data_IF_510463315503
#
_entry.id   IF_510463315503
#
_cell.length_a   1.000
_cell.length_b   1.000
_cell.length_c   1.000
_cell.angle_alpha   90.00
_cell.angle_beta   90.00
_cell.angle_gamma   90.00
#
_symmetry.space_group_name_H-M   'P 1'
#
loop_
_entity.id
_entity.type
_entity.pdbx_description
1 polymer ?
#
# COMPACT_ATOMS: atom_id res chain seq x y z
N UNK A 1 -10.70 -6.77 9.65
CA UNK A 1 -10.15 -6.05 8.61
C UNK A 1 -10.33 -4.36 8.76
N UNK A 2 -9.83 -3.49 8.60
CA UNK A 2 -10.39 -1.81 8.66
C UNK A 2 -10.38 -2.18 7.19
N UNK A 3 -11.22 -1.25 7.08
CA UNK A 3 -11.79 -0.78 5.56
C UNK A 3 -10.56 0.50 4.93
N UNK A 4 -9.48 0.31 4.17
CA UNK A 4 -8.76 0.83 3.70
C UNK A 4 -8.97 1.58 3.01
N UNK A 5 -8.22 3.01 3.29
CA UNK A 5 -8.01 4.54 3.13
C UNK A 5 -7.13 4.83 1.93
N UNK A 6 -7.80 5.25 0.98
CA UNK A 6 -7.07 5.71 -0.30
C UNK A 6 -6.65 7.45 -0.23
N UNK A 7 -5.40 7.58 -0.11
CA UNK A 7 -5.17 8.81 0.80
C UNK A 7 -4.14 9.27 -1.11
N UNK A 8 -4.64 10.16 -1.52
CA UNK A 8 -3.19 11.19 -2.47
C UNK A 8 -2.49 12.22 -2.09
N UNK A 9 -2.33 12.57 -0.98
CA UNK A 9 -1.69 13.32 0.01
C UNK A 9 -0.92 13.05 1.48
N UNK A 10 -0.24 14.06 1.88
CA UNK A 10 0.38 13.63 3.02
C UNK A 10 -0.70 14.41 4.56
N UNK A 11 -1.50 15.27 3.71
CA UNK A 11 -2.24 16.03 4.55
C UNK A 11 -3.70 15.49 4.68
N UNK A 12 -4.51 14.48 3.77
CA UNK A 12 -5.40 13.44 3.79
C UNK A 12 -4.70 12.73 4.69
N UNK A 13 -3.45 11.80 4.44
CA UNK A 13 -3.14 10.97 5.63
C UNK A 13 -3.43 11.23 7.12
N UNK A 14 -2.35 12.18 7.01
CA UNK A 14 -2.60 13.29 8.42
C UNK A 14 -4.29 13.18 9.32
N UNK A 15 -4.99 13.61 8.27
CA UNK A 15 -6.65 13.23 8.54
C UNK A 15 -7.17 12.36 8.49
N UNK A 16 -6.69 11.29 8.40
CA UNK A 16 -7.33 9.92 8.54
C UNK A 16 -6.78 9.50 9.91
N UNK A 17 -4.96 9.57 10.13
CA UNK A 17 -4.59 9.36 11.28
C UNK A 17 -5.17 9.51 12.49
N UNK A 18 -5.53 11.11 12.59
CA UNK A 18 -5.80 12.59 13.76
C UNK A 18 -7.70 11.69 13.64
N UNK A 19 -8.20 10.95 12.52
CA UNK A 19 -9.78 10.69 13.12
C UNK A 19 -10.15 9.64 13.81
N UNK A 20 -8.80 8.78 14.31
CA UNK A 20 -8.92 7.29 14.79
C UNK A 20 -8.28 7.29 16.27
N UNK A 21 -8.60 6.40 16.68
CA UNK A 21 -8.44 5.94 18.09
C UNK A 21 -7.18 5.67 18.06
N UNK A 22 -6.74 5.57 19.76
CA UNK A 22 -5.33 5.44 19.82
C UNK A 22 -4.84 4.31 20.37
N UNK A 23 -4.47 3.15 19.51
CA UNK A 23 -4.63 1.45 19.57
C UNK A 23 -5.64 0.78 18.35
N UNK A 24 -5.88 1.72 17.35
CA UNK A 24 -6.88 1.28 16.51
C UNK A 24 -5.93 0.89 15.23
N UNK A 25 -5.38 0.08 14.52
CA UNK A 25 -4.63 -0.31 13.19
C UNK A 25 -6.00 0.26 11.81
N UNK A 26 -4.64 1.47 11.72
CA UNK A 26 -4.72 1.74 10.28
C UNK A 26 -4.06 1.44 8.83
N UNK A 27 -5.20 1.17 7.43
CA UNK A 27 -4.85 0.57 6.75
C UNK A 27 -5.31 2.06 5.45
N UNK A 28 -3.87 2.57 5.14
CA UNK A 28 -3.64 3.24 4.44
C UNK A 28 -3.01 2.62 2.93
N UNK A 29 -3.58 3.37 1.68
CA UNK A 29 -3.23 2.66 0.35
C UNK A 29 -3.30 3.84 -0.65
N UNK A 30 -2.35 4.03 -1.33
CA UNK A 30 -1.89 4.85 -2.20
C UNK A 30 -2.91 4.68 -3.12
N UNK A 31 -3.36 5.85 -4.31
CA UNK A 31 -4.10 5.84 -5.62
C UNK A 31 -3.94 4.69 -6.45
N UNK A 32 -5.00 4.66 -6.98
CA UNK A 32 -4.25 2.97 -8.27
C UNK A 32 -3.42 3.18 -8.92
N UNK A 33 -2.57 2.34 -9.34
CA UNK A 33 -1.36 2.83 -10.08
C UNK A 33 -0.14 3.57 -9.52
N UNK A 34 -0.04 4.22 -8.37
CA UNK A 34 0.47 5.33 -8.10
C UNK A 34 2.02 5.32 -8.19
N UNK A 35 2.44 3.83 -7.98
CA UNK A 35 3.63 3.17 -8.35
C UNK A 35 4.58 3.99 -9.48
N UNK A 36 3.62 4.13 -10.85
CA UNK A 36 4.01 4.93 -12.09
C UNK A 36 3.89 6.32 -12.02
N UNK A 37 3.20 6.94 -11.20
CA UNK A 37 2.83 8.38 -11.33
C UNK A 37 3.69 9.37 -10.53
N UNK A 38 3.23 9.23 -8.76
CA UNK A 38 3.51 9.52 -8.22
C UNK A 38 4.71 8.81 -7.68
N UNK A 39 5.62 7.58 -7.70
CA UNK A 39 6.64 7.37 -7.97
C UNK A 39 6.62 6.60 -6.56
N UNK A 40 7.57 5.00 -6.46
CA UNK A 40 7.82 4.92 -5.11
C UNK A 40 8.35 5.63 -3.90
N UNK A 41 9.54 6.62 -4.37
CA UNK A 41 9.65 7.51 -3.54
C UNK A 41 8.71 8.25 -2.57
N UNK A 42 7.56 9.01 -2.87
CA UNK A 42 6.30 9.42 -2.91
C UNK A 42 5.97 8.83 -1.85
N UNK A 43 5.39 7.65 -1.87
CA UNK A 43 5.07 6.83 -1.07
C UNK A 43 5.89 6.35 -0.03
N UNK A 44 6.87 5.81 0.39
CA UNK A 44 7.82 5.92 1.28
C UNK A 44 8.17 7.13 2.13
N UNK A 45 8.38 8.15 1.52
CA UNK A 45 8.38 9.74 2.21
C UNK A 45 6.52 10.01 3.03
N UNK A 46 5.79 9.50 2.38
CA UNK A 46 4.61 9.60 2.62
C UNK A 46 4.63 8.87 4.28
N UNK A 47 4.82 7.47 4.18
CA UNK A 47 4.90 6.46 5.44
C UNK A 47 6.02 6.84 6.06
N UNK A 48 7.06 7.58 5.65
CA UNK A 48 7.97 7.51 6.70
C UNK A 48 7.47 8.97 7.82
N UNK A 49 7.06 9.73 7.22
CA UNK A 49 6.56 11.09 7.81
C UNK A 49 5.41 10.85 8.96
N UNK A 50 4.36 9.84 8.47
CA UNK A 50 3.38 9.59 9.36
C UNK A 50 4.10 8.45 10.29
N UNK A 51 5.24 7.63 10.23
CA UNK A 51 5.19 6.57 11.37
C UNK A 51 6.08 7.30 12.30
N UNK A 52 6.94 8.75 11.90
CA UNK A 52 7.49 9.13 12.74
C UNK A 52 6.83 10.26 13.71
N UNK A 53 5.53 11.17 12.74
CA UNK A 53 4.62 11.90 13.48
C UNK A 53 3.62 11.00 14.26
N UNK A 54 3.22 9.36 14.27
CA UNK A 54 2.60 8.95 14.98
C UNK A 54 3.19 7.85 15.31
N UNK A 55 3.85 7.61 15.93
CA UNK A 55 5.00 6.46 16.69
C UNK A 55 4.27 5.44 17.51
N UNK A 56 3.06 5.52 18.18
CA UNK A 56 2.18 4.88 18.94
C UNK A 56 1.16 4.32 17.86
N UNK A 57 1.00 4.79 16.63
CA UNK A 57 -0.05 3.78 15.94
C UNK A 57 0.60 2.83 14.61
N UNK A 58 -0.39 1.91 14.60
CA UNK A 58 0.31 0.90 14.12
C UNK A 58 -0.66 1.26 12.75
N UNK A 59 0.38 1.71 11.83
CA UNK A 59 0.02 1.98 10.22
C UNK A 59 0.63 0.73 8.82
N UNK A 60 -0.45 -0.04 8.51
CA UNK A 60 -0.20 -0.76 7.35
C UNK A 60 -0.59 0.20 5.75
N UNK A 61 0.44 0.21 5.14
CA UNK A 61 0.66 0.72 4.10
C UNK A 61 0.86 0.39 2.78
N UNK A 62 -0.66 0.15 2.06
CA UNK A 62 -0.06 -0.38 0.49
C UNK A 62 0.30 0.29 -0.43
N UNK A 63 0.89 -0.09 -1.31
CA UNK A 63 1.54 1.02 -2.30
C UNK A 63 0.46 -0.01 -3.86
N UNK A 64 -0.06 0.72 -4.40
CA UNK A 64 -0.61 0.05 -5.54
C UNK A 64 0.10 0.31 -6.43
N UNK A 65 0.71 -0.65 -7.26
CA UNK A 65 1.93 -1.43 -8.79
C UNK A 65 0.67 -1.27 -9.85
N UNK A 66 -0.75 -0.71 -10.21
CA UNK A 66 -1.56 -1.22 -10.98
C UNK A 66 -0.97 -2.76 -11.72
N UNK A 67 -1.43 -3.00 -12.89
CA UNK A 67 -0.86 -3.78 -13.82
C UNK A 67 0.91 -4.30 -14.19
N UNK A 68 1.79 -3.32 -13.46
CA UNK A 68 2.84 -3.18 -13.83
C UNK A 68 4.23 -3.99 -13.18
N UNK A 69 4.62 -5.27 -13.00
CA UNK A 69 5.44 -6.18 -12.34
C UNK A 69 6.78 -5.69 -12.00
N UNK A 70 7.36 -4.89 -13.05
CA UNK A 70 8.45 -3.78 -12.81
C UNK A 70 8.54 -2.67 -11.35
N UNK A 71 7.13 -1.98 -11.54
CA UNK A 71 6.94 -1.60 -10.34
C UNK A 71 6.38 -2.14 -9.23
N UNK A 72 6.00 -3.08 -8.77
CA UNK A 72 5.97 -4.19 -7.68
C UNK A 72 7.54 -4.69 -7.48
N UNK A 73 8.28 -5.10 -7.74
CA UNK A 73 9.52 -5.23 -8.10
C UNK A 73 10.30 -4.13 -7.56
N UNK A 74 10.49 -3.52 -7.75
CA UNK A 74 11.13 -1.95 -7.36
C UNK A 74 10.42 -1.53 -6.30
N UNK A 75 9.40 -1.19 -5.86
CA UNK A 75 8.85 -1.15 -4.70
C UNK A 75 8.87 -2.23 -3.49
N UNK A 76 8.85 -3.54 -4.16
CA UNK A 76 9.69 -4.47 -2.84
C UNK A 76 10.98 -4.37 -2.38
N UNK A 77 11.83 -4.30 -3.33
CA UNK A 77 13.73 -3.56 -3.59
C UNK A 77 13.82 -2.56 -2.40
N UNK A 78 12.85 -1.23 -2.56
CA UNK A 78 13.20 0.11 -2.04
C UNK A 78 12.29 -0.26 -0.30
N UNK A 79 12.24 -1.47 -0.06
CA UNK A 79 11.49 -1.84 1.38
C UNK A 79 10.06 -1.63 1.85
N UNK A 80 9.03 -1.72 0.49
CA UNK A 80 7.88 -1.50 0.94
C UNK A 80 7.11 -2.70 1.34
N UNK A 81 6.59 -2.72 2.76
CA UNK A 81 6.25 -4.01 3.05
C UNK A 81 4.64 -4.67 2.67
N UNK A 82 4.05 -3.94 1.60
CA UNK A 82 2.80 -4.31 1.30
C UNK A 82 2.31 -3.55 -0.20
N UNK A 83 2.38 -4.46 -1.27
CA UNK A 83 2.24 -4.50 -2.58
C UNK A 83 1.11 -4.44 -2.90
N UNK A 84 0.14 -3.78 -3.93
CA UNK A 84 -1.14 -4.40 -4.53
C UNK A 84 -0.30 -4.26 -6.22
N UNK A 85 -1.08 -5.29 -6.98
CA UNK A 85 -0.71 -5.63 -8.09
C UNK A 85 -2.19 -6.15 -8.64
N UNK A 86 -2.21 -5.95 -9.89
CA UNK A 86 -2.88 -7.05 -11.13
C UNK A 86 -2.41 -7.86 -11.74
N UNK A 87 -2.02 -8.70 -12.00
CA UNK A 87 -1.38 -9.69 -12.83
C UNK A 87 -1.52 -11.19 -12.46
N UNK A 88 -1.09 -12.19 -13.61
CA UNK A 88 -1.39 -12.89 -14.06
C UNK A 88 -0.77 -14.00 -12.74
N UNK A 89 -1.44 -14.84 -12.21
CA UNK A 89 -1.34 -15.84 -11.88
C UNK A 89 0.41 -16.13 -11.48
N UNK A 90 0.68 -16.98 -12.27
CA UNK A 90 2.17 -16.90 -12.21
C UNK A 90 3.40 -15.85 -11.81
N UNK A 91 2.67 -14.80 -12.84
CA UNK A 91 3.53 -13.32 -12.16
C UNK A 91 3.38 -13.12 -10.64
N UNK A 92 1.72 -13.51 -10.18
CA UNK A 92 1.88 -12.82 -9.04
C UNK A 92 2.58 -13.99 -7.87
N UNK A 93 2.35 -15.18 -8.27
CA UNK A 93 3.56 -16.50 -7.80
C UNK A 93 4.63 -16.28 -7.14
N UNK A 94 5.17 -15.70 -8.68
CA UNK A 94 6.59 -15.02 -8.36
C UNK A 94 7.01 -13.75 -7.28
N UNK A 95 6.47 -12.91 -7.53
CA UNK A 95 5.92 -11.90 -6.93
C UNK A 95 6.31 -12.15 -5.65
N UNK A 96 5.20 -13.10 -4.63
CA UNK A 96 4.79 -13.35 -3.99
C UNK A 96 5.77 -13.88 -3.02
N UNK A 97 6.24 -15.04 -3.64
CA UNK A 97 7.81 -15.53 -3.31
C UNK A 97 8.86 -14.63 -2.58
N UNK A 98 9.36 -13.78 -3.47
CA UNK A 98 10.17 -12.61 -3.51
C UNK A 98 9.64 -11.64 -2.53
N UNK A 99 8.40 -11.30 -2.19
CA UNK A 99 8.20 -10.19 -1.45
C UNK A 99 8.18 -11.36 0.00
N UNK A 100 7.99 -12.30 0.10
CA UNK A 100 8.28 -13.46 1.33
C UNK A 100 9.60 -13.28 1.55
N UNK A 101 10.25 -13.43 0.51
CA UNK A 101 11.73 -13.28 0.97
C UNK A 101 12.19 -12.24 1.10
N UNK A 102 11.76 -10.88 0.98
CA UNK A 102 11.98 -9.83 1.66
C UNK A 102 11.52 -9.04 2.69
N UNK A 103 10.76 -9.82 3.54
CA UNK A 103 9.58 -9.84 4.39
C UNK A 103 8.36 -8.46 4.52
N UNK A 104 7.83 -8.77 2.99
CA UNK A 104 6.78 -8.13 2.48
C UNK A 104 5.87 -9.17 2.27
N UNK A 105 4.69 -8.66 1.69
CA UNK A 105 3.43 -9.01 1.52
C UNK A 105 2.92 -8.44 -0.16
N UNK A 106 2.29 -9.64 -1.06
CA UNK A 106 1.88 -9.21 -2.10
C UNK A 106 -0.02 -8.99 -1.64
N UNK A 107 -0.44 -7.65 -2.07
CA UNK A 107 -1.71 -7.96 -2.32
C UNK A 107 -2.80 -7.95 -3.63
N UNK A 108 -3.33 -9.00 -3.69
CA UNK A 108 -4.19 -9.29 -4.55
C UNK A 108 -5.21 -8.13 -4.63
N UNK A 109 -5.59 -7.61 -6.03
CA UNK A 109 -6.37 -6.15 -6.23
C UNK A 109 -7.81 -7.25 -5.17
N UNK A 110 -8.72 -6.62 -4.60
CA UNK A 110 -9.98 -7.69 -4.31
C UNK A 110 -11.01 -7.23 -5.43
N UNK A 111 -11.41 -7.94 -6.15
CA UNK A 111 -12.65 -8.00 -6.63
C UNK A 111 -13.76 -7.00 -6.51
N UNK A 112 -13.85 -5.89 -6.93
CA UNK A 112 -14.47 -5.26 -6.44
C UNK A 112 -15.76 -5.73 -6.57
N UNK A 113 -16.29 -5.89 -5.82
CA UNK A 113 -18.08 -6.59 -5.93
C UNK A 113 -18.53 -4.92 -6.61
N UNK A 114 -19.42 -5.51 -7.48
CA UNK A 114 -20.44 -4.56 -8.41
C UNK A 114 -21.62 -5.14 -8.08
N UNK A 115 -22.31 -4.49 -7.48
CA UNK A 115 -24.21 -4.37 -7.25
C UNK A 115 -24.60 -3.20 -6.71
N UNK A 116 -25.62 -2.58 -6.83
CA UNK A 116 -26.70 -2.53 -8.27
C UNK A 116 -27.36 -1.24 -7.90
N UNK A 117 -27.86 -0.81 -9.38
CA UNK A 117 -29.32 -0.39 -9.67
C UNK A 117 -28.52 0.55 -10.65
#
# INVERSE_FOLDING_TARGET
MTNPHVVHSLAEARAVMAARDVGEAVTLESPPAAAGYHGIGWWRALVTALTEEFPDREIKAVLDCGSAPGHALAALRAGVKSVRIDAPAETLAALTEIAAALGAAIQQKKPSFRREA
#
